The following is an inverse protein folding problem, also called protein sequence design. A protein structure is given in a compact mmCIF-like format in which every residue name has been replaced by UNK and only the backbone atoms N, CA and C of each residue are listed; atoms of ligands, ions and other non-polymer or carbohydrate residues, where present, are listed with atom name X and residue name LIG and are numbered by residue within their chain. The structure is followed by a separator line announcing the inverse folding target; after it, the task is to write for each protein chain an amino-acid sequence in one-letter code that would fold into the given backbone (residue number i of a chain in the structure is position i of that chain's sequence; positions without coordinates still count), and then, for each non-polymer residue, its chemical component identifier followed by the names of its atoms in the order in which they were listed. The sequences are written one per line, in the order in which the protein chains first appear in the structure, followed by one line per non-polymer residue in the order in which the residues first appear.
data_IF_849111561934
#
_entry.id   IF_849111561934
#
_cell.length_a   1.000
_cell.length_b   1.000
_cell.length_c   1.000
_cell.angle_alpha   90.00
_cell.angle_beta   90.00
_cell.angle_gamma   90.00
#
_symmetry.space_group_name_H-M   'P 1'
#
loop_
_entity.id
_entity.type
_entity.pdbx_description
1 polymer ?
#
# COMPACT_ATOMS: atom_id res chain seq x y z
N UNK A 1 -40.09 -3.42 3.11
CA UNK A 1 -40.23 -1.98 2.33
C UNK A 1 -40.84 -2.47 1.19
N UNK A 2 -41.40 -1.59 0.63
CA UNK A 2 -42.01 -1.59 -1.02
C UNK A 2 -40.91 -1.28 -1.83
N UNK A 3 -40.79 -2.40 -3.11
CA UNK A 3 -39.07 -2.23 -3.76
C UNK A 3 -39.59 -0.82 -4.42
N UNK A 4 -38.41 0.51 -4.97
CA UNK A 4 -38.16 0.91 -5.89
C UNK A 4 -38.30 0.75 -7.67
N UNK A 5 -39.46 2.15 -8.03
CA UNK A 5 -39.10 1.13 -10.21
C UNK A 5 -38.36 0.82 -10.41
N UNK A 6 -37.21 1.34 -10.28
CA UNK A 6 -35.48 0.75 -10.55
C UNK A 6 -35.05 -0.38 -10.06
N UNK A 7 -35.64 -0.71 -9.17
CA UNK A 7 -35.12 -1.98 -8.17
C UNK A 7 -36.54 -3.43 -9.31
N UNK A 8 -37.39 -2.90 -9.48
CA UNK A 8 -38.12 -4.00 -10.35
C UNK A 8 -37.85 -4.35 -11.94
N UNK A 9 -36.81 -3.46 -12.04
CA UNK A 9 -36.21 -4.00 -13.80
C UNK A 9 -35.79 -5.19 -14.28
N UNK A 10 -35.91 -5.78 -14.94
CA UNK A 10 -34.90 -6.44 -14.78
C UNK A 10 -33.64 -6.34 -15.51
N UNK A 11 -32.79 -7.41 -14.80
CA UNK A 11 -31.26 -7.14 -14.81
C UNK A 11 -30.49 -7.04 -15.83
N UNK A 12 -31.13 -7.17 -17.10
CA UNK A 12 -30.38 -6.99 -18.49
C UNK A 12 -30.91 -5.08 -18.55
N UNK A 13 -32.02 -4.59 -18.51
CA UNK A 13 -32.50 -3.29 -19.03
C UNK A 13 -31.78 -2.73 -17.58
N UNK A 14 -31.61 -3.19 -16.37
CA UNK A 14 -30.82 -2.27 -15.43
C UNK A 14 -29.43 -2.04 -15.51
N UNK A 15 -28.88 -3.13 -15.99
CA UNK A 15 -27.44 -3.23 -17.26
C UNK A 15 -26.92 -2.22 -18.16
N UNK A 16 -28.11 -2.28 -18.86
CA UNK A 16 -28.01 -1.68 -20.33
C UNK A 16 -28.26 -0.08 -19.67
N UNK A 17 -29.14 0.28 -18.65
CA UNK A 17 -29.36 1.82 -18.21
C UNK A 17 -28.26 2.29 -17.81
N UNK A 18 -27.42 1.55 -16.13
CA UNK A 18 -26.11 1.56 -15.97
C UNK A 18 -25.12 1.56 -17.35
N UNK A 19 -25.05 1.05 -18.31
CA UNK A 19 -23.83 1.31 -19.41
C UNK A 19 -24.11 2.38 -19.54
N UNK A 20 -24.91 3.29 -19.85
CA UNK A 20 -25.51 4.52 -20.32
C UNK A 20 -24.83 5.47 -19.24
N UNK A 21 -24.82 5.18 -18.11
CA UNK A 21 -24.93 6.23 -17.30
C UNK A 21 -23.70 5.50 -15.70
N UNK A 22 -22.72 5.33 -16.01
CA UNK A 22 -22.00 4.64 -14.73
C UNK A 22 -21.86 5.11 -13.27
N UNK A 23 -22.87 5.25 -13.00
CA UNK A 23 -22.91 6.09 -11.46
C UNK A 23 -22.28 5.10 -10.22
N UNK A 24 -21.27 5.29 -10.17
CA UNK A 24 -20.45 4.38 -9.13
C UNK A 24 -21.58 4.38 -7.77
N UNK A 25 -22.42 5.77 -7.46
CA UNK A 25 -23.05 5.60 -6.14
C UNK A 25 -24.23 4.62 -6.34
N UNK A 26 -24.80 4.02 -7.94
CA UNK A 26 -26.60 3.29 -8.05
C UNK A 26 -25.57 1.70 -7.22
N UNK A 27 -24.95 1.64 -7.47
CA UNK A 27 -24.69 -0.15 -6.82
C UNK A 27 -24.70 -0.52 -5.14
N UNK A 28 -24.36 1.21 -4.47
CA UNK A 28 -24.12 1.69 -3.26
C UNK A 28 -25.87 1.91 -2.46
N UNK A 29 -26.93 2.32 -2.96
CA UNK A 29 -27.87 3.17 -3.04
C UNK A 29 -28.85 1.76 -2.94
N UNK A 30 -28.42 1.03 -3.38
CA UNK A 30 -29.84 -0.43 -2.82
C UNK A 30 -28.93 -1.91 -3.01
N UNK A 31 -28.87 -2.30 -1.84
CA UNK A 31 -28.15 -3.97 -2.34
C UNK A 31 -28.41 -4.77 -3.13
N UNK A 32 -29.76 -4.37 -3.62
CA UNK A 32 -30.81 -5.16 -4.77
C UNK A 32 -30.40 -4.98 -6.46
N UNK A 33 -29.83 -3.15 -6.26
CA UNK A 33 -29.28 -2.96 -7.27
C UNK A 33 -27.61 -3.41 -7.41
N UNK A 34 -27.00 -3.25 -6.07
CA UNK A 34 -25.95 -3.65 -6.07
C UNK A 34 -25.65 -5.48 -6.96
N UNK A 35 -26.86 -6.52 -6.46
CA UNK A 35 -26.62 -7.83 -6.91
C UNK A 35 -27.12 -8.12 -8.32
N UNK A 36 -27.76 -6.86 -8.89
CA UNK A 36 -28.04 -6.95 -10.72
C UNK A 36 -27.40 -6.43 -11.42
N UNK A 37 -26.47 -5.57 -10.86
CA UNK A 37 -24.96 -5.05 -11.57
C UNK A 37 -23.85 -5.72 -11.43
N UNK A 38 -23.58 -6.59 -10.16
CA UNK A 38 -22.50 -7.65 -10.21
C UNK A 38 -22.23 -8.72 -11.38
N UNK A 39 -21.76 -7.86 -12.46
CA UNK A 39 -21.37 -8.41 -13.67
C UNK A 39 -19.81 -8.10 -13.86
N UNK A 40 -19.11 -8.86 -14.32
CA UNK A 40 -17.44 -8.90 -14.29
C UNK A 40 -17.19 -7.61 -15.78
N UNK A 41 -18.28 -8.09 -16.59
CA UNK A 41 -18.12 -6.84 -17.97
C UNK A 41 -18.49 -5.74 -17.85
N UNK A 42 -19.25 -5.46 -16.75
CA UNK A 42 -20.08 -4.17 -16.23
C UNK A 42 -18.84 -3.42 -15.75
N UNK A 43 -18.38 -4.02 -14.55
CA UNK A 43 -17.41 -3.32 -13.89
C UNK A 43 -16.23 -3.15 -14.59
N UNK A 44 -15.67 -4.13 -15.69
CA UNK A 44 -14.96 -3.21 -17.02
C UNK A 44 -14.84 -2.36 -17.29
N UNK A 45 -16.25 -2.21 -17.86
CA UNK A 45 -17.09 -0.86 -18.69
C UNK A 45 -17.05 0.03 -17.38
N UNK A 46 -16.94 0.04 -16.52
CA UNK A 46 -16.78 1.31 -15.30
C UNK A 46 -15.48 1.51 -15.17
N UNK A 47 -14.42 0.71 -15.08
CA UNK A 47 -13.15 0.61 -15.38
C UNK A 47 -12.86 1.90 -16.25
N UNK A 48 -13.05 1.05 -17.80
CA UNK A 48 -13.19 2.00 -18.80
C UNK A 48 -13.70 3.46 -18.44
N UNK A 49 -15.18 3.55 -18.51
CA UNK A 49 -15.51 4.88 -18.28
C UNK A 49 -14.64 5.94 -17.12
N UNK A 50 -14.48 5.38 -16.01
CA UNK A 50 -13.87 6.49 -15.20
C UNK A 50 -12.21 6.45 -15.40
N UNK A 51 -11.51 5.72 -15.92
CA UNK A 51 -10.43 5.98 -16.15
C UNK A 51 -9.69 6.32 -17.21
N UNK A 52 -11.02 5.93 -18.34
CA UNK A 52 -10.24 6.56 -20.17
C UNK A 52 -11.06 8.08 -20.45
N UNK A 53 -12.39 8.65 -19.48
CA UNK A 53 -12.45 10.16 -19.74
C UNK A 53 -11.99 11.05 -18.97
N UNK A 54 -11.67 11.85 -19.49
CA UNK A 54 -10.99 12.76 -21.14
C UNK A 54 -9.55 13.13 -20.39
N UNK A 55 -8.49 13.48 -21.03
CA UNK A 55 -7.16 13.73 -20.80
C UNK A 55 -7.32 15.37 -20.96
N UNK A 56 -6.81 16.10 -19.95
CA UNK A 56 -6.82 17.50 -19.91
C UNK A 56 -6.52 18.38 -20.58
N UNK A 57 -7.66 18.75 -21.52
CA UNK A 57 -7.55 20.40 -22.29
C UNK A 57 -7.11 21.00 -21.12
N UNK A 58 -5.91 21.91 -21.04
CA UNK A 58 -5.12 22.36 -19.76
C UNK A 58 -6.23 23.32 -19.09
N UNK A 59 -7.39 24.11 -18.91
CA UNK A 59 -8.07 24.91 -18.70
C UNK A 59 -9.32 24.45 -17.02
N UNK A 60 -9.00 23.75 -17.15
CA UNK A 60 -10.34 23.29 -15.49
C UNK A 60 -10.04 22.34 -14.34
N UNK A 61 -9.44 23.01 -13.17
CA UNK A 61 -8.66 22.49 -12.40
C UNK A 61 -10.34 21.71 -11.42
N UNK A 62 -11.34 22.09 -11.97
CA UNK A 62 -12.93 21.96 -11.70
C UNK A 62 -13.17 20.17 -12.20
N UNK A 63 -12.06 19.96 -13.26
CA UNK A 63 -12.46 18.71 -14.10
C UNK A 63 -11.38 17.49 -13.73
N UNK A 64 -9.93 18.18 -13.17
CA UNK A 64 -9.32 17.18 -12.29
C UNK A 64 -10.14 16.59 -11.14
N UNK A 65 -10.31 17.45 -10.22
CA UNK A 65 -10.74 17.31 -9.06
C UNK A 65 -11.86 16.61 -9.02
N UNK A 66 -12.82 16.07 -9.81
CA UNK A 66 -14.35 15.43 -10.22
C UNK A 66 -13.67 13.90 -10.71
N UNK A 67 -12.83 14.04 -11.19
CA UNK A 67 -11.85 12.65 -12.04
C UNK A 67 -11.13 11.67 -10.91
N UNK A 68 -10.25 12.92 -10.21
CA UNK A 68 -9.97 12.34 -8.95
C UNK A 68 -10.36 11.65 -8.07
N UNK A 69 -11.78 12.41 -7.68
CA UNK A 69 -13.01 12.04 -6.53
C UNK A 69 -13.96 10.42 -7.47
N UNK A 70 -14.17 10.54 -8.68
CA UNK A 70 -14.83 9.16 -9.03
C UNK A 70 -13.68 7.78 -9.20
N UNK A 71 -12.25 8.22 -9.43
CA UNK A 71 -11.40 6.94 -9.76
C UNK A 71 -11.25 6.54 -8.18
N UNK A 72 -11.39 7.51 -7.17
CA UNK A 72 -11.38 7.02 -5.81
C UNK A 72 -12.67 6.42 -5.57
N UNK A 73 -13.44 7.07 -5.37
CA UNK A 73 -15.07 6.19 -5.54
C UNK A 73 -14.80 4.93 -6.20
N UNK A 74 -14.29 4.76 -7.09
CA UNK A 74 -14.44 3.10 -7.71
C UNK A 74 -13.34 2.62 -6.96
N UNK A 75 -12.54 3.14 -6.64
CA UNK A 75 -10.97 2.25 -5.63
C UNK A 75 -11.57 1.76 -4.51
N UNK A 76 -12.77 2.46 -3.67
CA UNK A 76 -13.53 2.34 -2.74
C UNK A 76 -14.21 1.28 -2.64
N UNK A 77 -14.90 0.82 -3.54
CA UNK A 77 -15.79 0.06 -4.42
C UNK A 77 -15.25 -1.63 -3.86
N UNK A 78 -16.53 -2.17 -2.91
CA UNK A 78 -15.76 -3.57 -2.58
C UNK A 78 -15.32 -4.34 -3.70
N UNK A 79 -16.29 -4.49 -5.10
CA UNK A 79 -15.69 -5.34 -6.28
C UNK A 79 -14.37 -4.76 -6.95
N UNK A 80 -14.17 -3.73 -6.51
CA UNK A 80 -12.92 -3.52 -7.48
C UNK A 80 -11.73 -4.02 -6.26
N UNK A 81 -11.57 -5.35 -7.10
CA UNK A 81 -9.99 -6.88 -6.65
C UNK A 81 -9.08 -5.90 -7.25
N UNK A 82 -8.01 -6.91 -7.08
CA UNK A 82 -6.91 -6.89 -7.37
C UNK A 82 -7.47 -7.94 -8.80
N UNK A 83 -7.50 -8.55 -9.05
CA UNK A 83 -7.66 -9.72 -10.43
C UNK A 83 -8.50 -8.97 -11.33
N UNK A 84 -9.70 -7.94 -10.55
CA UNK A 84 -10.31 -7.13 -11.62
C UNK A 84 -9.68 -5.89 -12.35
N UNK A 85 -8.92 -5.42 -11.63
CA UNK A 85 -8.03 -4.15 -11.69
C UNK A 85 -6.98 -4.84 -12.81
N UNK A 86 -6.22 -5.91 -12.55
CA UNK A 86 -5.41 -6.67 -13.43
C UNK A 86 -5.82 -6.90 -14.84
N UNK A 87 -7.16 -7.69 -15.04
CA UNK A 87 -7.71 -8.04 -16.25
C UNK A 87 -7.65 -6.49 -16.88
N UNK A 88 -8.93 -5.66 -16.14
CA UNK A 88 -8.46 -4.32 -16.53
C UNK A 88 -7.20 -3.77 -17.28
N UNK A 89 -6.06 -3.49 -16.67
CA UNK A 89 -5.06 -3.07 -16.80
C UNK A 89 -4.24 -3.56 -18.24
N UNK A 90 -4.51 -5.54 -18.62
CA UNK A 90 -3.82 -6.33 -19.24
C UNK A 90 -5.05 -5.72 -20.91
N UNK A 91 -6.31 -5.78 -20.35
CA UNK A 91 -6.86 -5.59 -21.53
C UNK A 91 -7.13 -3.95 -22.09
N UNK A 92 -6.44 -3.00 -21.27
CA UNK A 92 -6.08 -1.58 -21.71
C UNK A 92 -4.74 -1.60 -22.64
N UNK A 93 -4.27 -2.22 -21.60
CA UNK A 93 -2.65 -2.33 -22.83
C UNK A 93 -3.31 -3.21 -23.57
N UNK A 94 -3.41 -3.90 -24.59
CA UNK A 94 -3.52 -4.38 -25.60
C UNK A 94 -4.42 -3.42 -26.75
N UNK A 95 -5.29 -2.55 -26.06
CA UNK A 95 -5.97 -1.62 -26.82
C UNK A 95 -5.75 -0.44 -27.34
N UNK A 96 -4.83 -0.07 -26.34
CA UNK A 96 -3.86 1.44 -26.45
C UNK A 96 -2.24 0.85 -26.48
N UNK A 97 -1.39 0.26 -27.09
CA UNK A 97 -0.08 0.15 -26.75
C UNK A 97 0.59 1.64 -26.84
N UNK A 98 0.48 2.46 -25.64
CA UNK A 98 1.44 3.46 -25.19
C UNK A 98 2.36 2.85 -25.56
N UNK A 99 3.80 4.08 -26.19
CA UNK A 99 4.98 4.19 -26.24
C UNK A 99 5.73 3.61 -25.31
N UNK A 100 5.25 3.19 -24.42
CA UNK A 100 6.03 2.66 -23.29
C UNK A 100 5.43 1.21 -23.24
N UNK A 101 5.97 0.08 -23.37
CA UNK A 101 5.45 -1.56 -23.85
C UNK A 101 5.63 -1.62 -22.12
N UNK A 102 4.59 -2.31 -22.16
CA UNK A 102 4.28 -3.00 -20.61
C UNK A 102 5.35 -4.16 -20.48
N UNK A 103 6.00 -4.48 -21.27
CA UNK A 103 7.41 -5.57 -21.50
C UNK A 103 8.21 -4.79 -20.13
N UNK A 104 7.88 -3.18 -19.65
CA UNK A 104 8.49 -2.92 -18.44
C UNK A 104 8.02 -2.65 -17.06
N UNK A 105 7.08 -3.57 -17.36
CA UNK A 105 6.34 -4.10 -15.93
C UNK A 105 7.49 -5.35 -15.04
N UNK A 106 8.68 -5.70 -16.54
CA UNK A 106 9.30 -6.63 -15.89
C UNK A 106 10.86 -6.47 -15.90
N UNK A 107 11.08 -4.53 -16.11
CA UNK A 107 11.70 -4.12 -16.05
C UNK A 107 12.54 -3.22 -14.32
N UNK A 108 13.58 -3.69 -14.30
CA UNK A 108 13.93 -3.36 -12.53
C UNK A 108 13.72 -2.10 -12.26
N UNK A 109 13.47 -2.04 -10.50
CA UNK A 109 12.59 -1.40 -9.89
C UNK A 109 12.64 0.52 -10.48
N UNK A 110 13.54 1.29 -10.96
CA UNK A 110 14.01 2.37 -11.05
C UNK A 110 13.71 2.95 -12.94
N UNK A 111 12.91 2.12 -13.96
CA UNK A 111 12.96 2.65 -14.94
C UNK A 111 11.59 3.19 -15.47
N UNK A 112 10.32 3.01 -14.52
CA UNK A 112 9.04 3.19 -15.05
C UNK A 112 8.73 4.17 -13.45
N UNK A 113 8.64 5.15 -13.54
CA UNK A 113 8.70 6.59 -12.19
C UNK A 113 7.68 7.35 -12.43
N UNK A 114 6.48 7.37 -13.20
CA UNK A 114 5.76 7.96 -13.36
C UNK A 114 4.34 7.17 -13.13
N UNK A 115 2.76 7.51 -12.63
CA UNK A 115 1.52 7.25 -12.56
C UNK A 115 1.23 7.02 -14.23
N UNK A 116 0.51 5.99 -14.56
CA UNK A 116 -0.18 5.82 -15.56
C UNK A 116 -1.11 7.01 -15.90
N UNK A 117 -0.80 8.38 -17.29
CA UNK A 117 -1.72 9.41 -17.33
C UNK A 117 -2.98 9.31 -17.27
N UNK A 118 -3.46 8.32 -16.87
CA UNK A 118 -5.09 7.86 -17.16
C UNK A 118 -5.40 7.54 -15.71
N UNK A 119 -4.21 7.78 -14.60
CA UNK A 119 -4.92 7.06 -13.41
C UNK A 119 -4.18 8.56 -12.28
N UNK A 120 -4.90 9.33 -11.65
CA UNK A 120 -4.94 10.50 -10.94
C UNK A 120 -5.49 10.22 -9.47
N UNK A 121 -6.06 9.25 -8.87
CA UNK A 121 -6.27 9.42 -7.82
C UNK A 121 -5.26 8.87 -6.46
N UNK A 122 -5.08 9.09 -5.56
CA UNK A 122 -4.63 8.58 -4.45
C UNK A 122 -4.68 7.14 -4.20
N UNK A 123 -3.82 6.51 -3.46
CA UNK A 123 -4.26 5.44 -3.01
C UNK A 123 -5.14 4.97 -1.77
N UNK A 124 -6.39 3.82 -1.98
CA UNK A 124 -7.43 3.83 -1.29
C UNK A 124 -6.91 3.97 0.03
N UNK A 125 -7.63 4.51 0.66
CA UNK A 125 -7.27 4.84 2.28
C UNK A 125 -7.58 2.73 3.35
N UNK A 126 -8.35 2.07 2.76
CA UNK A 126 -9.35 0.79 3.01
C UNK A 126 -7.92 -0.41 3.17
N UNK A 127 -7.25 0.14 1.78
CA UNK A 127 -5.61 -0.34 1.98
C UNK A 127 -4.54 -0.13 2.76
N UNK A 128 -4.90 0.74 3.53
CA UNK A 128 -3.70 1.58 4.35
C UNK A 128 -3.19 1.12 5.55
N UNK A 129 -4.53 0.48 6.21
CA UNK A 129 -4.26 -0.11 7.51
C UNK A 129 -4.72 -1.41 7.59
N UNK A 130 -4.92 -1.98 8.90
CA UNK A 130 -5.39 -3.11 8.90
C UNK A 130 -6.19 -3.78 9.13
N UNK A 131 -7.05 -5.00 8.95
CA UNK A 131 -5.89 -6.52 9.08
C UNK A 131 -5.49 -6.64 7.92
N UNK A 132 -4.57 -7.60 7.94
CA UNK A 132 -3.21 -7.21 6.80
C UNK A 132 -3.16 -8.96 5.96
N UNK A 133 -4.42 -8.86 5.29
CA UNK A 133 -4.96 -10.05 4.35
C UNK A 133 -3.92 -9.92 3.48
N UNK A 134 -3.76 -11.05 2.73
CA UNK A 134 -2.82 -11.46 1.60
C UNK A 134 -3.30 -10.94 0.65
N UNK A 135 -4.82 -11.16 -0.32
CA UNK A 135 -5.35 -9.80 -1.24
C UNK A 135 -4.81 -8.73 -1.24
N UNK A 136 -4.84 -8.41 0.13
CA UNK A 136 -4.97 -6.56 0.78
C UNK A 136 -3.28 -6.11 0.34
N UNK A 137 -2.19 -7.08 1.09
CA UNK A 137 -0.89 -7.04 0.75
C UNK A 137 -0.51 -6.87 -0.68
N UNK A 138 -0.87 -8.34 -1.28
CA UNK A 138 -0.66 -8.27 -3.30
C UNK A 138 -1.36 -7.33 -4.03
N UNK A 139 -2.38 -6.38 -3.46
CA UNK A 139 -3.30 -5.63 -3.80
C UNK A 139 -2.43 -4.25 -3.79
N UNK A 140 -2.44 -3.94 -2.53
CA UNK A 140 -0.99 -2.70 -2.08
C UNK A 140 0.35 -2.59 -3.04
N UNK A 141 0.61 -4.05 -3.01
CA UNK A 141 1.92 -4.38 -3.87
C UNK A 141 2.10 -3.52 -5.00
N UNK A 142 0.79 -4.14 -5.94
CA UNK A 142 0.58 -4.02 -7.28
C UNK A 142 0.29 -2.36 -7.53
N UNK A 143 -0.41 -1.45 -6.54
CA UNK A 143 -0.58 -0.43 -7.07
C UNK A 143 0.69 0.31 -6.36
N UNK A 144 1.58 -0.26 -5.55
CA UNK A 144 2.89 0.82 -5.93
C UNK A 144 4.00 0.91 -6.83
N UNK A 145 3.84 -0.85 -6.94
CA UNK A 145 5.52 -0.98 -7.63
C UNK A 145 4.75 -0.96 -9.52
N UNK A 146 3.58 -1.52 -10.02
CA UNK A 146 3.33 -1.79 -11.18
C UNK A 146 2.20 -0.29 -11.58
N UNK A 147 1.26 0.43 -10.41
CA UNK A 147 1.06 1.42 -10.94
C UNK A 147 1.52 2.56 -10.75
N UNK A 148 2.70 2.92 -9.69
CA UNK A 148 3.22 3.78 -9.21
C UNK A 148 2.53 5.15 -8.29
N UNK A 149 1.23 4.57 -7.75
CA UNK A 149 0.13 5.10 -7.27
C UNK A 149 0.82 6.02 -5.81
N UNK A 150 0.47 7.52 -5.79
CA UNK A 150 1.19 8.00 -5.06
C UNK A 150 0.08 8.47 -3.67
N UNK A 151 0.20 8.46 -2.27
CA UNK A 151 -0.48 8.66 -0.92
C UNK A 151 -0.50 10.04 -1.25
N UNK A 152 -1.81 10.74 -1.14
CA UNK A 152 -1.93 12.00 -0.86
C UNK A 152 -1.34 13.00 0.56
N UNK A 153 -0.32 13.64 0.33
CA UNK A 153 -0.23 13.73 1.59
C UNK A 153 -0.35 15.65 2.20
N UNK A 154 -1.36 16.32 1.57
CA UNK A 154 -1.79 16.89 2.05
C UNK A 154 -3.35 16.88 3.00
N UNK A 155 -3.73 16.04 2.99
CA UNK A 155 -4.66 15.32 3.59
C UNK A 155 -3.96 14.48 4.90
N UNK A 156 -4.48 15.35 6.12
CA UNK A 156 -3.77 15.19 7.18
C UNK A 156 -4.56 13.48 7.78
N UNK A 157 -5.72 13.21 7.44
CA UNK A 157 -6.25 12.40 8.00
C UNK A 157 -5.81 11.02 6.86
N UNK A 158 -5.57 10.84 5.76
CA UNK A 158 -4.98 9.87 4.85
C UNK A 158 -3.94 9.46 5.69
N UNK A 159 -2.63 10.74 5.90
CA UNK A 159 -1.30 10.59 6.72
C UNK A 159 -1.35 9.68 7.76
N UNK A 160 -2.66 10.06 8.79
CA UNK A 160 -2.95 9.33 10.38
C UNK A 160 -3.63 7.69 9.57
N UNK A 161 -3.78 7.91 8.93
CA UNK A 161 -4.41 6.35 8.87
C UNK A 161 -3.15 5.53 8.19
N UNK A 162 -2.09 6.16 7.42
CA UNK A 162 -1.18 5.15 6.72
C UNK A 162 -0.11 4.81 8.03
N UNK A 163 0.29 5.78 9.20
CA UNK A 163 0.46 5.79 9.89
C UNK A 163 0.22 4.79 10.81
N UNK A 164 -1.06 4.55 10.91
CA UNK A 164 -1.89 3.55 11.69
C UNK A 164 -1.46 2.45 11.41
N UNK A 165 -1.53 2.33 10.08
CA UNK A 165 -0.99 0.96 9.69
C UNK A 165 0.05 0.39 9.74
N UNK A 166 0.94 1.32 9.40
CA UNK A 166 2.23 0.58 9.85
C UNK A 166 2.29 -0.05 11.29
N UNK A 167 1.65 0.47 12.33
CA UNK A 167 1.81 0.12 13.55
C UNK A 167 0.84 -1.22 13.62
N UNK A 168 -0.27 -1.07 12.54
CA UNK A 168 -0.87 -1.96 12.93
C UNK A 168 -0.29 -3.28 12.64
N UNK A 169 0.72 -2.98 11.21
CA UNK A 169 1.44 -4.28 10.11
C UNK A 169 2.51 -4.81 11.42
N UNK A 170 3.03 -3.86 12.64
CA UNK A 170 4.00 -4.24 13.37
C UNK A 170 3.16 -5.24 14.04
N UNK A 171 2.14 -4.89 14.74
CA UNK A 171 1.57 -5.89 15.44
C UNK A 171 0.78 -6.86 14.62
N UNK A 172 0.44 -7.09 13.66
CA UNK A 172 0.44 -8.12 13.06
C UNK A 172 1.71 -9.28 12.90
N UNK A 173 2.58 -8.47 13.24
CA UNK A 173 4.12 -9.14 12.63
C UNK A 173 4.18 -9.26 11.43
N UNK A 174 3.28 -8.44 10.59
CA UNK A 174 3.45 -8.89 8.89
C UNK A 174 5.02 -8.05 8.52
N UNK A 175 5.90 -9.05 8.48
CA UNK A 175 6.89 -8.18 7.36
C UNK A 175 6.99 -7.49 6.65
N UNK A 176 5.93 -8.60 5.62
CA UNK A 176 6.42 -8.18 4.21
C UNK A 176 5.31 -6.81 3.87
N UNK A 177 4.56 -6.10 4.98
CA UNK A 177 3.61 -5.20 5.13
C UNK A 177 4.62 -3.67 5.89
N UNK A 178 5.77 -4.68 6.96
CA UNK A 178 6.24 -3.54 7.32
C UNK A 178 7.10 -3.22 6.73
N UNK A 179 8.09 -4.46 5.90
CA UNK A 179 8.86 -3.67 4.49
C UNK A 179 8.46 -3.11 3.39
N UNK A 180 7.22 -3.26 3.08
CA UNK A 180 6.61 -2.36 1.53
C UNK A 180 6.36 -1.31 2.46
N UNK A 181 5.92 -0.84 3.22
CA UNK A 181 5.35 0.61 3.88
C UNK A 181 6.89 1.72 4.35
N UNK A 182 7.63 0.79 5.15
CA UNK A 182 8.90 1.47 5.04
C UNK A 182 9.70 1.82 3.72
N UNK A 183 10.20 1.12 3.08
CA UNK A 183 10.96 1.44 1.87
C UNK A 183 9.91 2.04 0.96
N UNK A 184 8.73 2.51 0.52
CA UNK A 184 8.28 2.68 -0.66
C UNK A 184 7.96 4.32 -0.23
N UNK A 185 8.82 5.09 -0.97
CA UNK A 185 8.52 6.69 -0.45
C UNK A 185 7.68 7.39 -1.15
N UNK A 186 6.81 6.09 -2.11
CA UNK A 186 5.28 7.34 -2.18
C UNK A 186 4.21 6.88 -1.32
N UNK A 187 4.31 6.02 0.16
CA UNK A 187 3.45 6.66 0.87
C UNK A 187 3.71 7.08 1.71
N UNK A 188 4.83 8.20 1.81
CA UNK A 188 4.67 9.10 2.74
C UNK A 188 5.87 8.97 3.80
N UNK A 189 5.60 9.48 4.79
CA UNK A 189 6.21 9.56 5.72
C UNK A 189 7.26 8.71 5.88
N UNK A 190 9.08 8.75 6.25
CA UNK A 190 9.71 7.95 6.61
C UNK A 190 9.87 7.45 7.94
N UNK A 191 9.99 5.34 8.38
CA UNK A 191 9.48 5.17 9.24
C UNK A 191 10.66 6.21 10.74
N UNK A 192 9.90 6.87 11.59
CA UNK A 192 10.52 7.86 12.56
C UNK A 192 10.83 6.84 13.92
N UNK A 193 11.88 7.10 14.66
CA UNK A 193 12.44 6.22 15.58
C UNK A 193 11.00 5.85 16.53
N UNK A 194 9.98 6.77 16.60
CA UNK A 194 9.11 6.52 17.26
C UNK A 194 8.29 5.23 16.66
N UNK A 195 8.26 4.78 15.01
CA UNK A 195 7.82 3.47 14.84
C UNK A 195 9.18 2.32 15.51
N UNK A 196 10.26 2.52 15.38
CA UNK A 196 10.93 1.48 15.52
C UNK A 196 11.32 1.26 17.40
N UNK A 197 10.51 2.52 18.24
CA UNK A 197 10.45 1.97 19.56
C UNK A 197 8.94 1.31 19.54
N UNK A 198 8.07 1.75 19.32
CA UNK A 198 7.20 0.92 19.24
C UNK A 198 6.98 -0.15 18.83
N UNK A 199 7.52 -0.89 17.70
CA UNK A 199 8.07 -1.84 17.67
C UNK A 199 8.94 -3.03 18.35
N UNK A 200 9.86 -2.53 18.87
CA UNK A 200 10.68 -2.79 20.26
C UNK A 200 9.47 -3.10 21.21
N UNK A 201 8.75 -1.99 21.94
CA UNK A 201 8.55 -2.16 23.49
C UNK A 201 7.07 -3.08 22.85
N UNK A 202 6.32 -2.52 22.14
CA UNK A 202 4.61 -3.18 21.54
C UNK A 202 4.72 -4.39 20.47
N UNK A 203 6.06 -4.34 19.95
CA UNK A 203 5.89 -5.23 18.84
C UNK A 203 6.50 -6.11 19.23
N UNK A 204 7.14 -6.85 20.69
CA UNK A 204 7.84 -7.93 20.89
C UNK A 204 9.10 -7.72 20.06
N UNK A 205 9.63 -6.93 20.14
CA UNK A 205 11.10 -6.84 19.31
C UNK A 205 11.37 -8.09 18.40
N UNK A 206 10.22 -8.10 17.36
CA UNK A 206 10.48 -8.87 15.79
C UNK A 206 12.21 -8.33 15.44
N UNK A 207 13.06 -9.39 15.26
CA UNK A 207 13.97 -9.03 14.64
C UNK A 207 14.20 -8.82 13.01
N UNK A 208 13.11 -9.10 12.25
CA UNK A 208 13.18 -9.06 11.10
C UNK A 208 12.08 -7.29 10.71
N UNK A 209 11.08 -7.14 11.76
CA UNK A 209 10.55 -5.98 11.48
C UNK A 209 11.50 -4.42 12.01
N UNK A 210 12.12 -4.95 13.12
CA UNK A 210 12.96 -4.06 13.35
C UNK A 210 14.24 -3.40 13.15
N UNK A 211 14.46 -4.50 12.35
CA UNK A 211 16.02 -4.61 11.56
C UNK A 211 15.37 -3.77 10.09
N UNK A 212 13.99 -4.17 9.68
CA UNK A 212 13.83 -3.56 8.03
C UNK A 212 13.55 -1.96 8.16
N UNK A 213 12.76 -1.68 9.84
CA UNK A 213 12.74 -0.73 10.00
C UNK A 213 13.73 0.72 10.57
N UNK A 214 14.74 0.01 10.94
CA UNK A 214 16.54 0.46 11.15
C UNK A 214 16.65 0.91 9.62
N UNK A 215 16.72 -0.08 9.02
CA UNK A 215 17.53 0.11 7.53
C UNK A 215 16.64 1.12 6.60
N UNK A 216 15.16 1.31 6.66
CA UNK A 216 14.59 2.34 6.35
C UNK A 216 14.85 3.38 6.79
N UNK A 217 14.94 3.73 7.93
CA UNK A 217 15.23 4.89 8.59
C UNK A 217 16.52 5.53 8.06
N UNK A 218 17.47 4.79 7.95
CA UNK A 218 18.71 5.36 7.37
C UNK A 218 19.07 5.94 6.06
N UNK A 219 17.86 4.79 4.98
CA UNK A 219 18.02 5.35 3.87
C UNK A 219 17.25 6.56 3.59
N UNK A 220 16.02 6.82 4.57
CA UNK A 220 15.08 7.94 4.69
C UNK A 220 16.56 9.32 5.51
N UNK A 221 17.50 9.02 5.79
CA UNK A 221 18.32 9.93 6.83
C UNK A 221 18.00 10.31 8.05
N UNK A 222 17.46 9.65 8.64
CA UNK A 222 17.41 9.54 9.72
C UNK A 222 18.58 9.56 10.65
N UNK A 223 18.82 11.05 11.24
CA UNK A 223 19.90 11.16 11.89
C UNK A 223 20.22 10.71 13.02
N UNK A 224 19.10 11.04 14.18
CA UNK A 224 19.59 10.71 15.57
C UNK A 224 18.52 9.67 16.14
N UNK A 225 19.52 8.61 16.64
CA UNK A 225 19.39 7.57 17.11
C UNK A 225 19.29 7.19 18.70
N UNK A 226 19.87 8.31 18.84
CA UNK A 226 19.40 8.63 20.97
C UNK A 226 17.78 8.54 21.16
N UNK A 227 17.47 7.53 22.10
CA UNK A 227 16.61 7.09 22.59
C UNK A 227 16.38 6.96 23.65
N UNK A 228 16.29 7.19 25.02
CA UNK A 228 16.39 6.87 26.55
C UNK A 228 15.70 5.81 26.84
N UNK A 229 14.11 5.24 25.88
CA UNK A 229 13.34 4.40 26.72
C UNK A 229 13.36 2.92 25.51
N UNK A 230 14.64 3.13 24.53
CA UNK A 230 15.27 1.82 23.91
C UNK A 230 16.61 1.53 24.84
N UNK A 231 17.24 2.68 25.08
CA UNK A 231 18.56 2.01 26.28
C UNK A 231 17.66 1.86 27.75
N UNK A 232 17.07 1.58 27.77
CA UNK A 232 16.18 1.23 29.21
C UNK A 232 15.53 0.33 28.59
N UNK A 233 14.73 -0.27 27.65
CA UNK A 233 14.31 -1.51 27.62
C UNK A 233 15.51 -2.22 27.11
N UNK A 234 16.33 -2.45 26.73
CA UNK A 234 17.56 -2.88 26.34
C UNK A 234 17.84 -3.10 27.38
N UNK A 235 18.57 -2.42 28.91
CA UNK A 235 18.91 -2.75 29.86
C UNK A 235 18.38 -3.57 31.02
N UNK A 236 16.81 -3.66 30.82
CA UNK A 236 15.79 -4.20 31.61
C UNK A 236 16.05 -5.38 30.93
N UNK A 237 15.54 -6.00 30.02
CA UNK A 237 15.48 -6.75 28.93
C UNK A 237 17.07 -8.06 29.00
N UNK A 238 18.00 -7.25 29.17
CA UNK A 238 19.10 -8.56 29.54
C UNK A 238 19.27 -8.73 30.28
N UNK A 239 18.89 -7.57 31.72
CA UNK A 239 18.88 -8.46 33.03
C UNK A 239 18.46 -9.53 33.29
N UNK A 240 17.08 -9.82 31.91
CA UNK A 240 16.15 -11.03 31.79
C UNK A 240 16.69 -11.82 31.67
N UNK A 241 18.04 -11.74 30.71
CA UNK A 241 18.76 -12.59 29.93
C UNK A 241 17.94 -12.97 28.43
N UNK A 242 17.27 -11.78 28.29
CA UNK A 242 16.41 -12.00 26.24
C UNK A 242 17.73 -12.13 25.46
N UNK A 243 18.08 -12.56 24.77
CA UNK A 243 18.97 -12.23 23.52
C UNK A 243 18.17 -11.45 22.60
N UNK A 244 17.09 -11.34 22.76
CA UNK A 244 16.98 -10.38 21.49
C UNK A 244 17.06 -8.64 21.98
N UNK A 245 17.58 -8.63 23.38
CA UNK A 245 18.03 -7.41 23.70
C UNK A 245 19.26 -6.97 23.54
N UNK A 246 20.36 -8.03 23.97
CA UNK A 246 21.93 -8.06 23.61
C UNK A 246 21.57 -7.78 21.81
N UNK A 247 21.17 -9.02 20.68
CA UNK A 247 20.88 -8.38 19.75
C UNK A 247 20.42 -7.07 18.98
N UNK A 248 19.52 -5.97 20.11
CA UNK A 248 19.58 -4.94 19.54
C UNK A 248 20.01 -3.64 20.23
N UNK A 249 20.93 -4.00 20.96
CA UNK A 249 22.26 -3.30 21.80
C UNK A 249 23.23 -3.05 20.67
N UNK A 250 23.61 -4.46 20.05
CA UNK A 250 24.42 -4.43 18.64
C UNK A 250 24.26 -3.50 17.48
N UNK A 251 22.65 -3.45 17.22
CA UNK A 251 22.56 -3.03 16.28
C UNK A 251 22.13 -1.71 16.41
N UNK A 252 21.86 -1.02 17.66
CA UNK A 252 22.01 0.28 17.69
C UNK A 252 23.40 0.76 17.81
N UNK A 253 24.30 -0.06 18.40
CA UNK A 253 25.67 0.30 18.17
C UNK A 253 26.25 0.91 17.06
N UNK A 254 25.61 -0.44 15.91
CA UNK A 254 26.39 -0.25 14.58
C UNK A 254 25.71 1.39 13.95
N UNK A 255 24.35 0.93 14.26
CA UNK A 255 23.70 2.35 13.24
C UNK A 255 23.85 3.88 13.61
N UNK A 256 24.81 3.44 15.39
CA UNK A 256 25.11 4.97 16.01
C UNK A 256 26.45 5.60 15.81
N UNK A 257 27.23 4.31 15.39
CA UNK A 257 29.15 4.83 15.02
C UNK A 257 29.15 5.71 14.23
N UNK A 258 27.99 6.06 13.00
CA UNK A 258 28.27 7.06 12.33
C UNK A 258 27.31 7.75 11.18
N UNK A 259 27.66 8.53 10.57
CA UNK A 259 26.52 8.93 9.28
C UNK A 259 26.25 7.44 8.33
N UNK A 260 27.33 6.99 7.94
CA UNK A 260 27.60 6.26 6.96
C UNK A 260 27.48 4.82 7.44
N UNK A 261 27.55 4.31 8.56
CA UNK A 261 27.06 2.85 9.53
C UNK A 261 25.98 2.71 9.01
N UNK A 262 25.51 1.04 8.76
CA UNK A 262 24.33 0.43 8.40
C UNK A 262 24.07 -0.53 9.52
N UNK A 263 23.22 -1.21 10.03
CA UNK A 263 22.95 -2.44 11.15
C UNK A 263 23.15 -3.46 9.83
N UNK A 264 24.15 -4.35 10.08
CA UNK A 264 25.00 -5.39 9.28
C UNK A 264 23.91 -6.92 9.56
N UNK A 265 23.28 -7.52 8.29
CA UNK A 265 22.23 -7.89 8.55
C UNK A 265 23.28 -9.70 9.28
N UNK A 266 24.42 -10.08 9.00
CA UNK A 266 24.92 -10.79 9.61
C UNK A 266 26.19 -10.84 10.93
N UNK A 267 25.42 -9.96 11.42
CA UNK A 267 26.28 -9.39 12.81
C UNK A 267 25.12 -9.96 13.61
N UNK A 268 25.24 -10.40 15.14
CA UNK A 268 24.32 -10.79 16.13
C UNK A 268 24.16 -12.83 15.99
N UNK A 269 23.47 -12.95 17.21
CA UNK A 269 22.72 -14.42 17.56
C UNK A 269 21.50 -14.44 17.23
N UNK A 270 21.22 -15.43 15.96
CA UNK A 270 20.05 -15.48 15.13
C UNK A 270 20.12 -17.18 15.55
N UNK A 271 20.59 -17.66 16.57
CA UNK A 271 19.93 -19.31 17.16
C UNK A 271 19.51 -19.92 17.42
N UNK A 272 18.07 -18.83 17.47
CA UNK A 272 16.77 -19.45 18.33
C UNK A 272 15.89 -19.66 16.98
N UNK A 273 14.67 -20.76 17.42
CA UNK A 273 13.87 -20.92 16.55
C UNK A 273 12.81 -19.88 16.45
N UNK A 274 12.47 -19.27 14.95
CA UNK A 274 12.18 -17.77 14.43
C UNK A 274 12.91 -16.84 14.44
N UNK A 275 13.66 -17.02 15.14
CA UNK A 275 15.65 -16.05 14.31
C UNK A 275 15.70 -15.61 13.36
N UNK A 276 15.27 -16.48 12.01
CA UNK A 276 15.97 -16.07 10.59
C UNK A 276 15.55 -14.39 10.27
N UNK A 277 16.39 -14.17 10.22
CA UNK A 277 16.53 -12.42 9.80
C UNK A 277 15.51 -12.51 8.37
N UNK A 278 14.68 -11.98 8.42
CA UNK A 278 13.75 -12.40 6.65
C UNK A 278 13.88 -10.64 6.58
N UNK A 279 15.27 -11.13 4.84
CA UNK A 279 15.63 -9.91 4.36
C UNK A 279 15.35 -10.21 3.31
N UNK A 280 14.10 -9.02 2.37
CA UNK A 280 13.53 -8.71 0.80
C UNK A 280 14.90 -8.52 0.21
N UNK A 281 15.71 -9.30 -0.60
CA UNK A 281 16.23 -9.06 -1.73
C UNK A 281 15.00 -8.32 -2.35
N UNK A 282 15.46 -7.60 -3.16
CA UNK A 282 14.51 -6.30 -3.97
C UNK A 282 14.17 -7.29 -5.07
N UNK A 283 12.64 -7.97 -4.93
CA UNK A 283 11.78 -9.01 -6.15
C UNK A 283 12.10 -8.14 -6.79
N UNK A 284 13.10 -8.74 -8.19
CA UNK A 284 12.78 -8.99 -9.60
C UNK A 284 11.26 -9.75 -9.81
N UNK A 285 10.14 -9.21 -9.59
CA UNK A 285 8.92 -9.88 -9.91
C UNK A 285 9.07 -10.61 -11.34
N UNK A 286 8.76 -11.76 -11.98
CA UNK A 286 8.84 -12.40 -13.19
C UNK A 286 7.52 -13.27 -13.20
N UNK A 287 6.26 -12.76 -14.14
CA UNK A 287 5.12 -13.21 -14.54
C UNK A 287 5.18 -13.60 -15.83
#
# INVERSE_FOLDING_TARGET
MPLATIEKLPTELLQEIFLHAPEVNLPRASPILALKLQHPLIYLQVCADVFEYPPPQRRFAKVEAEVVQRQAAVFAMRWMTLPLLQIYVIHRSARTPCSTPISSIYDPPNRVTKTPPWLHCGIPTRLLHGPWTADKVAFLDFLLHNLHMRLDRTDRTVAAIASQGKRDAVLERNFEVVHLLAHVRRLGRPPTRDLVRFAVIEGECDRSIVFALMVAAKDWRTSRWEDAELDEWVEREEAKGNPKAAWLRLKLMEIRAGAKSYPQAETGNYELPGDVLQTKKAKRWCL
#
